data_IF_724085081798
#
_entry.id   IF_724085081798
#
_cell.length_a   1.000
_cell.length_b   1.000
_cell.length_c   1.000
_cell.angle_alpha   90.00
_cell.angle_beta   90.00
_cell.angle_gamma   90.00
#
_symmetry.space_group_name_H-M   'P 1'
#
loop_
_entity.id
_entity.type
_entity.pdbx_description
1 polymer ?
#
# COMPACT_ATOMS: atom_id res chain seq x y z
N UNK A 1 7.07 -3.04 6.64
CA UNK A 1 6.51 -1.79 6.40
C UNK A 1 6.76 -1.06 6.19
N UNK A 2 7.88 0.08 6.30
CA UNK A 2 8.80 0.84 5.61
C UNK A 2 8.91 0.84 4.05
N UNK A 3 9.57 -0.70 3.73
CA UNK A 3 9.74 -0.60 2.25
C UNK A 3 8.93 -1.03 1.77
N UNK A 4 7.04 -1.07 2.23
CA UNK A 4 5.98 -0.79 1.43
C UNK A 4 5.42 0.54 1.48
N UNK A 5 5.36 1.02 2.74
CA UNK A 5 5.27 2.75 2.39
C UNK A 5 6.25 2.94 1.61
N UNK A 6 7.96 2.82 1.40
CA UNK A 6 8.48 3.40 0.39
C UNK A 6 7.99 3.06 -1.38
N UNK A 7 7.84 1.88 -1.33
CA UNK A 7 6.98 1.37 -2.71
C UNK A 7 5.69 2.19 -3.20
N UNK A 8 4.98 2.28 -2.08
CA UNK A 8 3.60 3.00 -2.42
C UNK A 8 3.68 4.30 -2.43
N UNK A 9 4.63 5.12 -1.64
CA UNK A 9 5.04 6.47 -1.48
C UNK A 9 6.03 7.19 -3.00
N UNK A 10 6.42 5.94 -3.79
CA UNK A 10 8.50 6.35 -4.23
C UNK A 10 8.79 7.33 -3.76
N UNK A 11 9.44 6.21 -2.07
CA UNK A 11 10.07 7.06 -0.87
C UNK A 11 9.15 8.45 -0.27
N UNK A 12 7.91 8.69 -0.07
CA UNK A 12 7.21 9.84 0.05
C UNK A 12 7.28 11.11 -1.27
N UNK A 13 7.63 10.49 -2.03
CA UNK A 13 7.92 11.48 -3.73
C UNK A 13 6.89 11.30 -4.02
N UNK A 14 5.73 10.66 -3.86
CA UNK A 14 4.52 10.43 -4.76
C UNK A 14 3.33 10.57 -3.94
N UNK A 15 3.22 10.53 -2.79
CA UNK A 15 2.43 10.44 -1.46
C UNK A 15 1.04 10.90 -2.19
N UNK A 16 -0.20 10.24 -2.00
CA UNK A 16 -1.37 11.17 -2.38
C UNK A 16 -2.10 12.19 -2.10
N UNK A 17 -2.42 12.74 -2.55
CA UNK A 17 -2.51 14.47 -2.39
C UNK A 17 -3.95 14.92 -2.35
N UNK A 18 -4.60 15.63 -1.68
CA UNK A 18 -6.27 16.09 -1.82
C UNK A 18 -6.34 17.65 -2.38
N UNK A 19 -7.39 17.61 -3.15
CA UNK A 19 -7.53 18.54 -3.99
C UNK A 19 -7.22 19.68 -3.42
N UNK A 20 -7.13 20.72 -2.46
CA UNK A 20 -6.38 21.42 -2.02
C UNK A 20 -4.76 21.09 -2.03
N UNK A 21 -4.19 20.08 -1.98
CA UNK A 21 -2.75 19.63 -2.19
C UNK A 21 -2.18 19.33 -1.01
N UNK A 22 -2.87 19.22 0.58
CA UNK A 22 -2.72 18.56 1.65
C UNK A 22 -2.47 17.19 1.25
N UNK A 23 -1.44 16.52 1.83
CA UNK A 23 -1.62 15.08 1.96
C UNK A 23 -2.65 14.29 2.62
N UNK A 24 -2.54 13.46 1.64
CA UNK A 24 -3.26 12.20 2.52
C UNK A 24 -3.17 11.31 3.81
N UNK A 25 -1.63 11.60 4.46
CA UNK A 25 -1.44 10.53 4.90
C UNK A 25 -1.34 9.06 4.67
N UNK A 26 -1.68 8.61 3.43
CA UNK A 26 -2.20 7.52 2.88
C UNK A 26 -0.82 6.40 2.56
N UNK A 27 -0.05 6.29 3.94
CA UNK A 27 1.22 5.87 2.99
C UNK A 27 1.41 4.60 2.62
N UNK A 28 0.26 3.66 2.29
CA UNK A 28 -0.29 2.33 1.73
C UNK A 28 -1.17 2.15 0.32
N UNK A 29 -1.31 3.39 0.22
CA UNK A 29 -2.30 3.67 -0.99
C UNK A 29 -3.59 2.33 -0.47
N UNK A 30 -4.38 2.48 0.91
CA UNK A 30 -5.49 1.63 0.56
C UNK A 30 -6.75 2.28 0.34
N UNK A 31 -7.60 1.41 -0.70
CA UNK A 31 -8.55 2.05 -0.93
C UNK A 31 -9.71 1.75 -0.15
N UNK A 32 -10.69 3.15 -0.24
CA UNK A 32 -11.65 3.30 0.28
C UNK A 32 -13.15 2.36 -0.30
N UNK A 33 -12.85 0.99 0.31
CA UNK A 33 -13.92 -0.10 0.03
C UNK A 33 -15.37 0.86 0.35
N UNK A 34 -16.25 0.02 0.43
CA UNK A 34 -17.72 -0.08 1.01
C UNK A 34 -17.70 0.13 2.36
N UNK A 35 -17.09 -0.54 3.37
CA UNK A 35 -17.41 -0.26 4.43
C UNK A 35 -16.66 1.04 4.86
N UNK A 36 -15.97 1.69 4.21
CA UNK A 36 -15.24 2.77 4.53
C UNK A 36 -15.91 4.08 4.94
N UNK A 37 -15.90 4.99 5.97
CA UNK A 37 -16.75 5.96 5.81
C UNK A 37 -15.52 7.31 6.49
N UNK A 38 -14.34 7.32 6.76
CA UNK A 38 -13.60 8.20 6.91
C UNK A 38 -13.47 8.85 5.59
N UNK A 39 -12.72 9.74 5.63
CA UNK A 39 -11.89 10.71 4.50
C UNK A 39 -11.40 9.94 3.75
N UNK A 40 -11.46 10.75 1.84
CA UNK A 40 -10.64 10.32 1.03
C UNK A 40 -10.87 10.85 0.17
N UNK A 41 -9.60 10.96 -0.51
CA UNK A 41 -9.14 11.44 -1.69
C UNK A 41 -9.52 10.78 -3.25
N UNK A 42 -9.72 11.11 -4.23
CA UNK A 42 -9.68 10.38 -5.25
C UNK A 42 -8.77 10.61 -6.41
N UNK A 43 -7.97 9.58 -6.93
CA UNK A 43 -6.90 9.81 -7.65
C UNK A 43 -7.29 8.81 -8.96
N UNK A 44 -6.86 9.34 -9.89
CA UNK A 44 -7.00 8.60 -11.33
C UNK A 44 -5.55 7.25 -11.47
N UNK A 45 -5.73 6.20 -10.63
CA UNK A 45 -4.86 5.27 -10.59
C UNK A 45 -5.05 4.30 -12.27
N UNK A 46 -3.79 3.60 -12.34
CA UNK A 46 -3.42 2.82 -12.83
C UNK A 46 -3.85 1.37 -12.97
N UNK A 47 -4.88 0.35 -13.35
CA UNK A 47 -4.98 -0.69 -12.58
C UNK A 47 -4.77 -1.67 -13.66
N UNK A 48 -4.86 -3.11 -13.57
CA UNK A 48 -4.45 -4.09 -13.94
C UNK A 48 -5.51 -4.88 -14.17
N UNK A 49 -6.77 -5.03 -15.47
CA UNK A 49 -7.59 -5.59 -15.41
C UNK A 49 -7.78 -6.36 -16.55
N UNK A 50 -8.39 -7.49 -16.57
CA UNK A 50 -8.22 -8.83 -17.95
C UNK A 50 -7.17 -8.73 -18.47
N UNK A 51 -5.56 -8.30 -17.85
CA UNK A 51 -4.78 -8.84 -18.63
C UNK A 51 -3.95 -6.94 -19.32
N UNK A 52 -4.98 -6.11 -19.47
CA UNK A 52 -4.42 -4.66 -19.93
C UNK A 52 -4.44 -3.53 -18.36
N UNK A 53 -3.48 -2.65 -18.65
CA UNK A 53 -3.47 -1.47 -17.67
C UNK A 53 -4.57 -0.84 -18.06
N UNK A 54 -5.27 0.09 -17.22
CA UNK A 54 -6.41 1.10 -17.75
C UNK A 54 -6.64 1.97 -16.50
N UNK A 55 -6.85 3.28 -17.14
CA UNK A 55 -6.65 4.27 -16.00
C UNK A 55 -8.10 4.15 -15.62
N UNK A 56 -8.14 4.65 -13.81
CA UNK A 56 -9.96 4.54 -13.68
C UNK A 56 -9.33 5.45 -12.32
N UNK A 57 -10.65 6.39 -11.60
CA UNK A 57 -10.13 6.71 -10.80
C UNK A 57 -10.74 6.49 -9.77
N UNK A 58 -10.10 5.83 -8.44
CA UNK A 58 -10.13 5.10 -7.92
C UNK A 58 -10.28 6.54 -6.25
N UNK A 59 -11.14 6.10 -5.53
CA UNK A 59 -11.37 6.57 -3.95
C UNK A 59 -10.05 5.82 -2.87
N UNK A 60 -9.41 6.53 -2.52
CA UNK A 60 -8.33 6.21 -1.23
C UNK A 60 -8.88 6.50 -0.52
N UNK A 61 -8.32 6.21 0.91
CA UNK A 61 -8.68 6.73 2.62
C UNK A 61 -7.66 8.19 2.65
N UNK A 62 -8.38 8.55 3.49
CA UNK A 62 -7.21 9.74 3.67
C UNK A 62 -7.43 9.91 5.52
N UNK A 63 -6.21 10.20 5.81
CA UNK A 63 -6.08 10.31 7.36
C UNK A 63 -5.41 11.35 7.80
N UNK A 64 -5.95 11.91 9.22
CA UNK A 64 -4.97 13.13 10.14
C UNK A 64 -3.60 12.73 10.05
N UNK A 65 -2.99 11.56 10.08
CA UNK A 65 -1.47 11.35 10.23
C UNK A 65 -1.01 10.12 9.78
N UNK A 66 0.19 9.72 9.88
CA UNK A 66 0.50 9.11 9.79
C UNK A 66 0.43 7.40 10.27
N UNK A 67 0.42 8.14 11.83
CA UNK A 67 -0.06 7.11 12.80
C UNK A 67 -1.51 6.19 12.44
N UNK A 68 -2.15 7.18 12.46
CA UNK A 68 -3.81 6.40 11.54
C UNK A 68 -3.35 5.92 10.51
N UNK A 69 -2.65 6.14 9.54
CA UNK A 69 -2.29 5.28 7.89
C UNK A 69 -1.87 4.28 8.64
N UNK A 70 -0.33 4.19 9.46
CA UNK A 70 -0.15 2.47 10.18
C UNK A 70 -1.41 2.11 11.04
N UNK A 71 -2.24 2.12 11.53
CA UNK A 71 -2.97 1.30 12.36
C UNK A 71 -3.93 1.17 11.87
N UNK A 72 -4.83 1.70 11.00
CA UNK A 72 -5.60 0.91 9.98
C UNK A 72 -5.09 0.22 8.57
N UNK A 73 -4.10 0.14 8.69
CA UNK A 73 -3.24 -0.80 7.93
C UNK A 73 -2.91 -2.33 8.42
N UNK A 74 -2.56 -2.19 9.46
CA UNK A 74 -2.25 -3.41 10.75
C UNK A 74 -3.70 -3.64 11.16
N UNK A 75 -4.58 -2.94 10.96
CA UNK A 75 -6.58 -3.47 11.45
C UNK A 75 -6.30 -4.25 10.00
N UNK A 76 -6.27 -3.83 8.90
CA UNK A 76 -6.78 -4.15 7.80
C UNK A 76 -6.37 -5.74 7.52
N UNK A 77 -5.17 -5.74 8.25
CA UNK A 77 -4.26 -6.84 7.71
C UNK A 77 -4.88 -7.67 8.47
N UNK A 78 -4.60 -7.75 10.09
CA UNK A 78 -5.90 -8.49 10.92
C UNK A 78 -7.16 -9.08 10.80
N UNK A 79 -8.11 -8.21 10.51
CA UNK A 79 -9.11 -7.86 10.09
C UNK A 79 -9.76 -8.60 8.86
N UNK A 80 -9.20 -8.66 8.17
CA UNK A 80 -9.36 -9.05 6.76
C UNK A 80 -8.91 -10.71 6.26
N UNK A 81 -10.16 -11.89 6.31
CA UNK A 81 -9.61 -13.20 6.10
C UNK A 81 -8.54 -13.51 4.87
N UNK A 82 -8.75 -12.51 3.89
CA UNK A 82 -7.70 -12.28 2.72
C UNK A 82 -6.64 -12.39 3.08
N UNK A 83 -6.11 -11.79 4.19
CA UNK A 83 -4.86 -11.56 4.86
C UNK A 83 -4.10 -12.12 5.65
N UNK A 84 -4.72 -13.27 5.95
CA UNK A 84 -4.62 -14.39 6.48
C UNK A 84 -3.53 -15.46 6.61
N UNK A 85 -2.82 -15.04 5.50
CA UNK A 85 -1.65 -15.87 4.99
C UNK A 85 -0.33 -14.68 5.05
N UNK A 86 -0.68 -13.47 5.08
CA UNK A 86 0.26 -11.91 5.26
C UNK A 86 0.99 -11.87 6.55
N UNK A 87 -0.36 -12.22 7.49
CA UNK A 87 -0.02 -12.13 9.01
C UNK A 87 0.79 -13.24 9.64
N UNK A 88 1.91 -12.94 10.26
CA UNK A 88 3.25 -14.22 10.44
C UNK A 88 3.83 -14.25 9.81
N UNK A 89 4.12 -14.56 8.25
CA UNK A 89 5.28 -14.32 7.60
C UNK A 89 6.15 -13.70 8.15
N UNK A 90 7.16 -15.01 8.03
CA UNK A 90 8.76 -14.25 8.95
C UNK A 90 9.59 -13.79 7.97
N UNK A 91 9.59 -13.79 6.68
CA UNK A 91 10.02 -13.23 5.74
C UNK A 91 9.83 -12.58 4.33
N UNK A 92 10.55 -11.33 3.77
CA UNK A 92 9.95 -10.68 3.15
C UNK A 92 9.73 -10.91 2.29
N UNK A 93 10.16 -12.33 1.14
CA UNK A 93 9.25 -12.93 0.19
C UNK A 93 7.94 -13.49 0.70
N UNK A 94 8.06 -13.99 1.63
CA UNK A 94 6.75 -14.67 2.03
C UNK A 94 5.29 -13.32 2.76
N UNK A 95 5.80 -12.57 2.76
CA UNK A 95 4.88 -11.41 3.45
C UNK A 95 4.68 -10.60 2.03
N UNK A 96 5.66 -10.55 0.66
CA UNK A 96 5.19 -10.11 -0.28
C UNK A 96 4.29 -10.78 -1.31
N UNK A 97 4.75 -12.11 -1.25
CA UNK A 97 3.97 -13.05 -2.29
C UNK A 97 2.11 -13.53 -1.70
N UNK A 98 2.49 -12.83 -0.25
CA UNK A 98 0.87 -13.15 0.62
C UNK A 98 0.20 -11.91 0.03
N UNK A 99 0.64 -10.38 0.35
CA UNK A 99 -0.28 -9.19 0.09
C UNK A 99 -0.64 -9.67 -1.61
N UNK A 100 0.55 -10.18 -2.72
CA UNK A 100 -0.20 -10.14 -4.46
C UNK A 100 -0.97 -11.16 -4.01
N UNK A 101 -1.02 -12.57 -3.60
CA UNK A 101 -2.32 -13.67 -3.68
C UNK A 101 -3.61 -13.08 -3.13
N UNK A 102 -3.30 -11.82 -2.08
CA UNK A 102 -4.44 -11.29 -0.79
C UNK A 102 -5.37 -10.41 -2.17
N UNK A 103 -4.89 -10.07 -3.27
CA UNK A 103 -5.41 -8.99 -4.05
C UNK A 103 -5.06 -7.71 -3.67
N UNK A 104 -4.24 -7.39 -2.63
CA UNK A 104 -3.98 -5.87 -2.40
C UNK A 104 -3.54 -5.19 -3.44
N UNK A 105 -2.99 -5.33 -4.65
CA UNK A 105 -2.45 -4.89 -5.71
C UNK A 105 -2.94 -5.55 -6.76
N UNK A 106 -3.87 -4.48 -8.13
CA UNK A 106 -3.64 -5.58 -9.14
C UNK A 106 -2.47 -5.71 -10.15
N UNK A 107 -1.54 -5.02 -9.84
CA UNK A 107 -0.21 -5.12 -10.55
C UNK A 107 0.21 -6.30 -10.19
N UNK A 108 0.31 -7.48 -11.29
CA UNK A 108 0.53 -8.61 -11.72
C UNK A 108 2.61 -9.28 -10.56
N UNK A 109 3.01 -7.73 -10.72
CA UNK A 109 4.79 -7.80 -10.11
C UNK A 109 4.33 -6.79 -8.98
N UNK A 110 3.41 -6.59 -7.67
CA UNK A 110 3.65 -6.06 -6.68
C UNK A 110 4.17 -7.23 -5.95
N UNK A 111 4.16 -8.20 -5.67
CA UNK A 111 5.35 -8.90 -5.26
C UNK A 111 6.66 -9.05 -5.20
N UNK A 112 6.84 -9.06 -6.73
CA UNK A 112 8.09 -9.17 -6.87
C UNK A 112 8.72 -7.34 -6.72
N UNK A 113 8.17 -6.77 -6.97
CA UNK A 113 8.65 -5.21 -6.61
C UNK A 113 8.89 -5.07 -5.18
N UNK A 114 7.99 -5.32 -4.53
CA UNK A 114 7.97 -5.09 -2.86
C UNK A 114 9.34 -6.17 -2.54
N UNK A 115 9.19 -7.29 -2.92
CA UNK A 115 10.45 -7.94 -2.50
C UNK A 115 11.90 -7.36 -2.89
N UNK A 116 12.08 -7.09 -3.72
CA UNK A 116 13.07 -6.08 -4.63
C UNK A 116 13.83 -4.66 -3.40
N UNK A 117 12.81 -4.18 -3.25
CA UNK A 117 12.84 -3.25 -2.40
C UNK A 117 13.18 -3.58 -1.37
N UNK A 118 12.30 -4.63 -0.14
CA UNK A 118 12.96 -5.03 0.81
C UNK A 118 14.27 -5.56 1.08
N UNK A 119 14.50 -6.26 0.27
CA UNK A 119 16.34 -6.99 -0.14
C UNK A 119 17.24 -6.02 -0.67
N UNK A 120 16.56 -4.58 -0.85
CA UNK A 120 17.94 -3.67 -1.40
C UNK A 120 18.48 -2.73 -0.83
N UNK A 121 19.35 -2.64 -1.16
CA UNK A 121 20.60 -1.77 -0.48
C UNK A 121 20.11 -0.78 0.16
N UNK A 122 19.13 0.04 -0.12
CA UNK A 122 18.98 1.44 0.02
C UNK A 122 18.06 1.40 1.55
N UNK A 123 17.07 0.27 1.19
CA UNK A 123 16.65 0.55 2.86
C UNK A 123 17.33 0.49 3.94
N UNK A 124 18.83 -0.87 3.52
CA UNK A 124 19.29 -1.21 4.33
C UNK A 124 20.23 -0.31 4.72
N UNK A 125 20.63 0.73 3.99
CA UNK A 125 21.39 2.05 4.58
C UNK A 125 20.02 2.35 5.57
N UNK A 126 19.35 2.83 4.99
CA UNK A 126 18.20 3.39 5.54
C UNK A 126 17.92 3.21 7.10
N UNK A 127 17.64 1.63 7.21
CA UNK A 127 17.78 0.99 8.69
C UNK A 127 18.88 0.96 9.43
N UNK A 128 20.28 1.43 8.90
CA UNK A 128 21.84 1.43 9.53
C UNK A 128 21.94 2.62 10.43
N UNK A 129 21.11 3.77 10.18
CA UNK A 129 21.00 5.17 10.75
C UNK A 129 20.25 4.85 12.00
#
# INVERSE_FOLDING_TARGET
LVAQAALETGWGRAELTAADGSSSNNLFNIKAGSSWQGQTVSVSASEYVEGRWTKQNDAFRRYGSYEESFADYARLLLNQPRYAGVVGAQDAGSFARGLQQSGYATDPMYGAKLERIINGPLLRAALSE
#
